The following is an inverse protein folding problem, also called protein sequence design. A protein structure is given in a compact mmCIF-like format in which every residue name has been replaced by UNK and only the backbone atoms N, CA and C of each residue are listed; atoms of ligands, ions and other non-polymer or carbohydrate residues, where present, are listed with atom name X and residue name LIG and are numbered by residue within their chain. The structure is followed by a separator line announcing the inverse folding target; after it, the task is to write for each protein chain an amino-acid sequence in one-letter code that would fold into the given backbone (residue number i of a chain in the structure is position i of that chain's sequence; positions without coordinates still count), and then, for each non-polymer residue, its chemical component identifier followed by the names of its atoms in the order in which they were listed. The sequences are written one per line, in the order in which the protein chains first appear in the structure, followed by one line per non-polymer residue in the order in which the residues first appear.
data_IF_033146718969
#
_entry.id   IF_033146718969
#
_cell.length_a   1.000
_cell.length_b   1.000
_cell.length_c   1.000
_cell.angle_alpha   90.00
_cell.angle_beta   90.00
_cell.angle_gamma   90.00
#
_symmetry.space_group_name_H-M   'P 1'
#
loop_
_entity.id
_entity.type
_entity.pdbx_description
1 polymer ?
#
# COMPACT_ATOMS: atom_id res chain seq x y z
N UNK A 1 19.32 24.60 17.52
CA UNK A 1 19.20 23.94 16.47
C UNK A 1 18.19 23.58 15.57
N UNK A 2 18.38 23.61 14.55
CA UNK A 2 17.63 23.70 13.44
C UNK A 2 16.32 22.55 13.72
N UNK A 3 15.61 22.50 13.84
CA UNK A 3 14.28 21.19 13.95
C UNK A 3 14.17 20.43 12.84
N UNK A 4 14.50 18.89 13.02
CA UNK A 4 14.14 18.19 11.82
C UNK A 4 12.94 17.37 12.18
N UNK A 5 12.42 17.10 11.23
CA UNK A 5 11.08 16.49 10.92
C UNK A 5 11.17 15.19 10.07
N UNK A 6 10.36 13.91 10.79
CA UNK A 6 10.53 13.05 10.56
C UNK A 6 8.82 12.64 9.75
N UNK A 7 9.03 12.04 8.67
CA UNK A 7 7.59 11.47 8.50
C UNK A 7 7.75 10.05 8.18
N UNK A 8 6.78 8.86 8.34
CA UNK A 8 7.16 7.89 8.43
C UNK A 8 5.95 7.15 8.09
N UNK A 9 5.67 6.61 7.05
CA UNK A 9 4.82 5.76 6.31
C UNK A 9 5.10 4.22 6.34
N UNK A 10 3.74 3.55 7.00
CA UNK A 10 3.87 2.08 7.68
C UNK A 10 3.22 0.71 6.73
N UNK A 11 2.86 -0.23 6.70
CA UNK A 11 2.68 -1.43 5.93
C UNK A 11 1.15 -1.39 6.23
N UNK A 12 1.35 -3.05 6.17
CA UNK A 12 -0.21 -3.38 5.75
C UNK A 12 -0.25 -4.19 7.60
N UNK A 13 0.07 -3.98 8.40
CA UNK A 13 0.15 -4.37 9.54
C UNK A 13 -0.74 -3.82 10.80
N UNK A 14 -1.00 -2.45 10.18
CA UNK A 14 -1.90 -1.39 11.29
C UNK A 14 -3.07 -1.12 9.92
N UNK A 15 -4.53 -1.13 10.78
CA UNK A 15 -5.52 -1.11 10.23
C UNK A 15 -5.64 0.46 9.46
N UNK A 16 -5.77 0.57 8.07
CA UNK A 16 -5.88 1.81 7.76
C UNK A 16 -7.45 2.55 7.15
N UNK A 17 -7.97 1.10 7.35
CA UNK A 17 -9.36 1.60 6.43
C UNK A 17 -10.39 2.49 7.90
N UNK A 18 -10.31 2.32 8.74
CA UNK A 18 -11.06 3.86 9.73
C UNK A 18 -10.38 4.84 8.97
N UNK A 19 -9.26 5.35 8.77
CA UNK A 19 -8.65 6.57 8.29
C UNK A 19 -8.88 7.12 6.54
N UNK A 20 -8.91 6.01 6.00
CA UNK A 20 -9.51 6.44 4.61
C UNK A 20 -10.98 6.50 4.61
N UNK A 21 -11.62 5.78 5.49
CA UNK A 21 -13.17 6.23 5.26
C UNK A 21 -13.22 8.02 5.84
N UNK A 22 -12.43 8.28 6.85
CA UNK A 22 -12.71 9.29 6.98
C UNK A 22 -12.20 10.31 5.60
N UNK A 23 -11.41 10.11 5.27
CA UNK A 23 -10.26 11.12 4.30
C UNK A 23 -11.55 11.10 2.83
N UNK A 24 -11.90 9.97 2.78
CA UNK A 24 -13.08 10.13 1.46
C UNK A 24 -14.52 10.62 1.80
N UNK A 25 -14.38 11.09 3.15
CA UNK A 25 -15.78 11.92 3.24
C UNK A 25 -15.14 13.31 3.46
N UNK A 26 -14.16 13.65 3.57
CA UNK A 26 -14.04 15.32 3.68
C UNK A 26 -14.30 15.68 2.09
N UNK A 27 -14.94 17.03 2.60
CA UNK A 27 -15.52 17.97 1.51
C UNK A 27 -14.97 19.55 1.24
N UNK A 28 -14.24 19.65 2.12
CA UNK A 28 -13.60 21.23 2.28
C UNK A 28 -12.30 20.89 1.97
N UNK A 29 -11.72 20.04 1.35
CA UNK A 29 -10.32 19.90 0.75
C UNK A 29 -10.51 19.36 -0.67
N UNK A 30 -10.11 20.75 -1.69
CA UNK A 30 -10.42 20.54 -3.42
C UNK A 30 -9.12 19.41 -3.61
N UNK A 31 -8.21 19.88 -3.00
CA UNK A 31 -6.79 18.98 -3.51
C UNK A 31 -6.97 18.15 -3.06
N UNK A 32 -7.37 17.23 -1.82
CA UNK A 32 -7.43 16.03 -1.41
C UNK A 32 -8.83 15.25 -2.50
N UNK A 33 -9.93 15.96 -2.77
CA UNK A 33 -10.60 15.55 -3.48
C UNK A 33 -10.37 15.08 -5.13
N UNK A 34 -9.81 16.32 -5.51
CA UNK A 34 -8.95 16.23 -6.93
C UNK A 34 -7.71 14.61 -6.78
N UNK A 35 -7.38 14.69 -5.54
CA UNK A 35 -6.32 13.41 -6.17
C UNK A 35 -6.85 12.24 -5.47
N UNK A 36 -8.22 11.97 -4.90
CA UNK A 36 -8.78 10.19 -5.05
C UNK A 36 -9.83 10.51 -6.51
N UNK A 37 -10.46 11.40 -6.65
CA UNK A 37 -10.81 11.54 -7.52
C UNK A 37 -9.94 10.61 -8.95
N UNK A 38 -8.87 11.43 -9.03
CA UNK A 38 -7.70 10.95 -10.32
C UNK A 38 -7.43 9.10 -9.95
N UNK A 39 -6.89 9.02 -8.67
CA UNK A 39 -6.66 7.57 -7.79
C UNK A 39 -8.13 6.96 -8.71
N UNK A 40 -8.96 7.30 -8.27
CA UNK A 40 -10.27 6.26 -8.73
C UNK A 40 -10.21 6.09 -10.03
N UNK A 41 -10.24 7.05 -11.02
CA UNK A 41 -10.22 7.24 -12.29
C UNK A 41 -9.03 6.16 -13.06
N UNK A 42 -7.36 6.67 -12.31
CA UNK A 42 -6.82 5.69 -13.24
C UNK A 42 -6.97 4.17 -12.39
N UNK A 43 -7.36 3.69 -11.28
CA UNK A 43 -7.55 2.61 -10.60
C UNK A 43 -8.36 1.98 -11.86
N UNK A 44 -9.73 2.10 -11.78
CA UNK A 44 -10.47 1.93 -12.55
C UNK A 44 -10.36 2.03 -14.53
N UNK A 45 -9.51 2.44 -15.05
CA UNK A 45 -9.07 2.58 -15.60
C UNK A 45 -8.07 0.76 -16.32
N UNK A 46 -7.03 1.12 -15.00
CA UNK A 46 -5.92 -0.06 -15.03
C UNK A 46 -6.81 -1.68 -14.98
N UNK A 47 -7.38 -1.77 -14.09
CA UNK A 47 -8.56 -2.72 -14.22
C UNK A 47 -9.41 -3.37 -14.94
N UNK A 48 -9.72 -2.22 -15.65
CA UNK A 48 -9.78 -2.43 -16.76
C UNK A 48 -9.27 -2.72 -18.15
N UNK A 49 -8.00 -2.90 -18.01
CA UNK A 49 -6.87 -2.94 -19.27
C UNK A 49 -6.80 -4.40 -18.83
N UNK A 50 -6.99 -4.81 -17.68
CA UNK A 50 -5.97 -6.59 -17.27
C UNK A 50 -7.31 -7.74 -18.25
N UNK A 51 -6.60 -8.87 -18.66
CA UNK A 51 -7.36 -9.51 -18.69
C UNK A 51 -8.67 -10.19 -17.98
N UNK A 52 -9.78 -10.70 -18.33
CA UNK A 52 -11.04 -10.83 -18.41
C UNK A 52 -10.84 -11.75 -16.92
N UNK A 53 -10.31 -12.79 -16.81
CA UNK A 53 -10.47 -13.51 -15.69
C UNK A 53 -9.66 -12.72 -14.44
N UNK A 54 -8.62 -11.88 -14.63
CA UNK A 54 -8.12 -10.98 -13.24
C UNK A 54 -9.42 -9.83 -13.18
N UNK A 55 -10.13 -9.60 -14.14
CA UNK A 55 -10.94 -8.11 -14.31
C UNK A 55 -11.80 -8.98 -12.97
N UNK A 56 -12.35 -10.03 -13.22
CA UNK A 56 -13.14 -10.90 -11.71
C UNK A 56 -12.70 -11.05 -10.21
N UNK A 57 -11.56 -10.59 -10.73
CA UNK A 57 -11.21 -10.37 -9.09
C UNK A 57 -10.95 -8.73 -8.61
N UNK A 58 -11.66 -8.49 -9.48
CA UNK A 58 -11.94 -6.90 -8.90
C UNK A 58 -13.32 -7.13 -8.23
N UNK A 59 -13.97 -5.90 -7.83
CA UNK A 59 -15.83 -5.66 -7.71
C UNK A 59 -15.98 -4.27 -8.82
N UNK A 60 -17.00 -4.19 -9.49
CA UNK A 60 -17.15 -3.00 -9.89
C UNK A 60 -17.79 -1.79 -9.42
N UNK A 61 -17.07 -0.39 -9.37
CA UNK A 61 -16.94 0.85 -8.87
C UNK A 61 -16.51 1.49 -9.96
N UNK A 62 -17.01 2.75 -9.63
CA UNK A 62 -17.26 4.17 -10.61
C UNK A 62 -16.00 5.67 -9.92
N UNK A 63 -16.06 5.19 -8.40
CA UNK A 63 -15.16 5.94 -7.90
C UNK A 63 -14.58 5.37 -6.43
N UNK A 64 -13.17 5.67 -6.19
CA UNK A 64 -12.48 5.24 -5.33
C UNK A 64 -13.25 4.68 -3.81
N UNK A 65 -14.27 5.77 -3.41
CA UNK A 65 -15.31 5.42 -2.43
C UNK A 65 -16.15 4.11 -2.64
N UNK A 66 -16.53 4.18 -4.09
CA UNK A 66 -17.21 2.51 -4.19
C UNK A 66 -16.14 1.69 -3.99
N UNK A 67 -14.97 1.15 -4.11
CA UNK A 67 -14.10 1.06 -4.29
C UNK A 67 -13.91 0.31 -3.14
N UNK A 68 -13.48 1.31 -2.44
CA UNK A 68 -13.25 1.33 -0.76
C UNK A 68 -14.27 0.15 -0.36
N UNK A 69 -15.92 0.82 -0.29
CA UNK A 69 -17.04 -0.16 0.30
C UNK A 69 -17.15 -1.64 -0.37
N UNK A 70 -16.31 -1.95 -1.34
CA UNK A 70 -16.42 -3.43 -1.53
C UNK A 70 -15.15 -4.36 -1.31
N UNK A 71 -14.48 -3.57 -1.07
CA UNK A 71 -12.57 -4.35 -1.17
C UNK A 71 -12.53 -5.30 -0.23
N UNK A 72 -13.28 -5.69 0.83
CA UNK A 72 -13.16 -6.72 1.47
C UNK A 72 -13.80 -8.01 0.77
N UNK A 73 -14.87 -7.76 -0.06
CA UNK A 73 -15.36 -8.91 -0.49
C UNK A 73 -15.38 -9.55 -1.84
N UNK A 74 -13.61 -9.37 -2.23
CA UNK A 74 -13.18 -9.79 -3.87
C UNK A 74 -11.98 -10.41 -3.43
N UNK A 75 -11.76 -11.21 -4.75
CA UNK A 75 -10.08 -11.88 -4.33
C UNK A 75 -8.95 -11.00 -4.65
N UNK A 76 -9.31 -9.76 -5.03
CA UNK A 76 -7.98 -9.07 -4.81
C UNK A 76 -7.98 -8.20 -3.70
N UNK A 77 -8.60 -8.63 -2.68
CA UNK A 77 -8.12 -7.64 -1.57
C UNK A 77 -6.55 -7.08 -0.80
N UNK A 78 -5.96 -8.55 -1.20
CA UNK A 78 -4.66 -8.05 -0.41
C UNK A 78 -4.22 -6.92 -1.49
N UNK A 79 -4.16 -6.58 -2.94
CA UNK A 79 -3.82 -6.00 -3.75
C UNK A 79 -4.31 -4.46 -3.46
N UNK A 80 -6.02 -4.62 -3.43
CA UNK A 80 -6.53 -3.54 -3.04
C UNK A 80 -5.92 -2.45 -1.76
N UNK A 81 -5.80 -3.32 -0.83
CA UNK A 81 -5.49 -2.49 0.59
C UNK A 81 -4.15 -1.89 0.18
N UNK A 82 -2.97 -3.13 -0.55
CA UNK A 82 -1.99 -2.21 -0.75
C UNK A 82 -1.98 -0.65 -1.31
N UNK A 83 -3.09 -0.84 -2.96
CA UNK A 83 -3.12 0.66 -3.11
C UNK A 83 -3.75 1.52 -2.15
N UNK A 84 -4.71 1.10 -1.12
CA UNK A 84 -5.81 1.86 -0.49
C UNK A 84 -5.31 2.69 0.90
N UNK A 85 -3.95 1.26 1.21
CA UNK A 85 -3.17 2.19 2.07
C UNK A 85 -2.58 3.26 1.71
N UNK A 86 -1.36 3.03 0.48
CA UNK A 86 -0.76 4.25 -0.23
C UNK A 86 -1.19 5.49 -0.23
N UNK A 87 -2.87 5.40 -1.05
CA UNK A 87 -3.82 6.29 -1.18
C UNK A 87 -4.06 7.58 0.32
N UNK A 88 -4.65 6.70 1.00
CA UNK A 88 -4.52 6.46 2.54
C UNK A 88 -3.47 7.51 3.34
N UNK A 89 -2.40 7.46 2.97
CA UNK A 89 -1.04 7.81 3.57
C UNK A 89 -0.39 9.42 2.86
N UNK A 90 -1.05 9.23 1.63
CA UNK A 90 -0.63 10.34 0.48
C UNK A 90 -2.08 11.11 0.95
N UNK A 91 -3.15 11.22 1.26
CA UNK A 91 -4.17 11.34 1.50
C UNK A 91 -3.89 12.08 3.00
N UNK A 92 -3.69 11.71 3.52
CA UNK A 92 -3.23 12.09 4.98
C UNK A 92 -2.27 13.17 4.88
N UNK A 93 -0.96 13.32 4.45
CA UNK A 93 0.34 13.89 3.90
C UNK A 93 -0.34 15.36 3.36
N UNK A 94 -1.29 14.92 2.60
CA UNK A 94 -2.07 16.49 2.19
C UNK A 94 -3.13 17.00 2.64
N UNK A 95 -3.72 16.37 3.22
CA UNK A 95 -4.50 17.03 4.09
C UNK A 95 -4.02 17.70 5.28
N UNK A 96 -2.70 17.01 5.94
CA UNK A 96 -2.00 17.27 7.10
C UNK A 96 -1.38 18.78 6.64
N UNK A 97 -0.77 18.69 5.55
CA UNK A 97 -0.01 20.22 4.65
C UNK A 97 -0.96 21.00 4.78
N UNK A 98 -2.22 21.16 4.09
CA UNK A 98 -3.17 22.02 3.59
C UNK A 98 -3.66 22.51 4.95
N UNK A 99 -3.98 21.52 6.05
CA UNK A 99 -4.89 22.00 7.50
C UNK A 99 -3.62 23.17 7.89
N UNK A 100 -2.57 22.45 8.07
CA UNK A 100 -1.61 23.55 8.65
C UNK A 100 -1.15 24.28 8.10
N UNK A 101 -1.60 24.83 7.04
CA UNK A 101 -1.04 25.77 5.93
C UNK A 101 0.85 26.03 5.87
N UNK A 102 1.55 24.53 6.33
CA UNK A 102 2.51 23.77 5.77
C UNK A 102 3.45 24.08 4.74
N UNK A 103 4.36 24.59 4.13
CA UNK A 103 5.14 24.25 3.04
C UNK A 103 5.84 22.99 3.09
N UNK A 104 5.95 22.69 2.18
CA UNK A 104 6.45 21.76 1.31
C UNK A 104 7.73 20.73 1.72
N UNK A 105 7.76 19.83 2.59
CA UNK A 105 9.11 19.25 2.69
C UNK A 105 10.60 19.83 2.12
N UNK A 106 11.44 20.06 2.61
CA UNK A 106 12.89 20.51 2.11
C UNK A 106 13.71 19.42 2.77
N UNK A 107 14.48 18.93 1.72
CA UNK A 107 15.91 18.04 2.27
C UNK A 107 16.58 18.44 3.11
N UNK A 108 17.03 19.47 3.41
CA UNK A 108 18.09 19.67 4.52
C UNK A 108 17.28 19.45 6.01
N UNK A 109 16.23 19.53 6.40
CA UNK A 109 15.59 19.29 7.59
C UNK A 109 14.41 18.11 7.63
N UNK A 110 13.98 17.38 6.54
CA UNK A 110 12.89 16.47 6.21
C UNK A 110 13.81 14.94 5.96
N UNK A 111 12.89 14.07 6.90
CA UNK A 111 13.66 12.94 6.79
C UNK A 111 12.02 12.02 6.00
N UNK A 112 12.24 11.18 5.53
CA UNK A 112 10.94 10.47 4.88
C UNK A 112 11.21 8.73 4.73
N UNK A 113 10.64 7.93 5.68
CA UNK A 113 10.84 6.82 6.40
C UNK A 113 9.32 5.76 5.74
N UNK A 114 9.71 4.79 4.97
CA UNK A 114 8.70 4.23 4.59
C UNK A 114 9.03 2.57 4.61
N UNK A 115 8.25 1.75 5.19
CA UNK A 115 8.22 0.28 5.42
C UNK A 115 7.23 -0.24 4.51
N UNK A 116 7.72 -1.25 3.51
CA UNK A 116 6.80 -2.30 2.68
C UNK A 116 6.09 -1.20 1.71
N UNK A 117 4.88 -1.21 2.02
CA UNK A 117 3.92 -0.08 1.66
C UNK A 117 4.09 1.03 1.44
N UNK A 118 4.41 1.76 2.61
CA UNK A 118 5.17 3.24 2.80
C UNK A 118 6.09 3.65 2.04
N UNK A 119 7.03 2.33 1.67
CA UNK A 119 7.80 2.74 0.35
C UNK A 119 7.06 4.20 -1.00
N UNK A 120 5.86 3.63 -0.97
CA UNK A 120 5.40 4.09 -2.46
C UNK A 120 4.89 5.67 -1.60
N UNK A 121 4.14 6.03 -0.83
CA UNK A 121 4.08 7.22 -0.28
C UNK A 121 4.98 8.58 -0.20
N UNK A 122 6.53 7.65 0.43
CA UNK A 122 7.54 8.20 0.51
C UNK A 122 8.51 8.76 -0.67
N UNK A 123 8.24 7.95 -1.69
CA UNK A 123 9.24 7.81 -2.79
C UNK A 123 8.22 8.89 -3.96
N UNK A 124 6.50 8.44 -4.14
CA UNK A 124 6.10 10.31 -4.32
C UNK A 124 6.30 11.46 -3.61
N UNK A 125 6.55 11.59 -2.73
CA UNK A 125 7.04 12.73 -1.62
C UNK A 125 7.85 13.24 -1.65
N UNK A 126 9.03 12.36 -1.73
CA UNK A 126 10.20 12.64 -1.69
C UNK A 126 10.95 13.40 -3.34
N UNK A 127 10.17 12.57 -4.12
CA UNK A 127 10.55 13.21 -5.69
C UNK A 127 9.57 14.33 -6.27
N UNK A 128 8.74 15.27 -5.67
CA UNK A 128 8.25 16.18 -5.76
C UNK A 128 9.03 17.42 -4.73
N UNK A 129 8.74 18.98 -5.02
CA UNK A 129 8.88 19.80 -4.46
C UNK A 129 7.60 20.87 -3.98
N UNK A 130 6.62 20.33 -4.52
CA UNK A 130 5.41 21.07 -4.28
C UNK A 130 4.00 20.00 -4.38
N UNK A 131 2.70 20.86 -3.29
CA UNK A 131 1.76 19.64 -3.53
C UNK A 131 0.73 19.64 -5.28
N UNK A 132 1.33 20.61 -5.87
CA UNK A 132 1.32 20.27 -7.28
C UNK A 132 2.34 19.38 -8.19
N UNK A 133 3.14 19.09 -7.59
CA UNK A 133 3.71 18.25 -8.42
C UNK A 133 3.60 16.89 -7.90
N UNK A 134 3.52 16.54 -6.96
CA UNK A 134 3.26 15.38 -5.64
C UNK A 134 1.82 15.21 -6.50
N UNK A 135 0.66 15.74 -6.79
CA UNK A 135 -0.40 15.29 -7.62
C UNK A 135 -0.16 14.00 -8.48
N UNK A 136 0.58 14.52 -9.39
CA UNK A 136 0.51 13.15 -10.35
C UNK A 136 1.53 12.34 -9.93
N UNK A 137 2.58 12.36 -9.42
CA UNK A 137 3.41 11.21 -8.55
C UNK A 137 2.59 10.05 -7.55
N UNK A 138 2.01 11.33 -6.80
CA UNK A 138 1.11 10.41 -6.05
C UNK A 138 0.06 9.73 -6.62
N UNK A 139 -0.71 10.09 -7.56
CA UNK A 139 -1.72 8.88 -8.47
C UNK A 139 -0.70 8.22 -9.14
N UNK A 140 0.32 8.09 -9.62
CA UNK A 140 1.42 7.06 -9.89
C UNK A 140 1.90 5.95 -8.85
N UNK A 141 2.01 6.65 -7.53
CA UNK A 141 2.60 5.78 -6.91
C UNK A 141 1.81 5.18 -6.28
N UNK A 142 0.45 5.14 -5.80
CA UNK A 142 -1.32 4.44 -6.49
C UNK A 142 -1.25 3.44 -6.69
N UNK A 143 -1.40 4.12 -8.55
CA UNK A 143 -1.41 2.68 -9.31
C UNK A 143 -0.11 1.80 -8.96
N UNK A 144 1.15 1.93 -9.31
CA UNK A 144 2.50 0.93 -9.00
C UNK A 144 2.02 0.27 -7.87
N UNK A 145 1.38 0.63 -6.96
CA UNK A 145 1.40 -0.15 -5.90
C UNK A 145 0.16 -1.32 -6.15
N UNK A 146 -0.64 -0.78 -6.95
CA UNK A 146 -1.96 -1.87 -7.23
C UNK A 146 -1.31 -2.86 -8.31
N UNK A 147 -0.40 -2.36 -9.17
CA UNK A 147 0.36 -3.42 -10.08
C UNK A 147 0.79 -4.26 -8.86
N UNK A 148 2.00 -4.00 -8.18
CA UNK A 148 2.64 -4.77 -7.25
C UNK A 148 1.78 -5.74 -6.70
N UNK A 149 1.00 -5.36 -5.88
CA UNK A 149 0.13 -6.08 -4.89
C UNK A 149 -0.91 -7.01 -6.41
N UNK A 150 -1.36 -6.57 -7.24
CA UNK A 150 -1.65 -7.67 -8.25
C UNK A 150 -1.09 -8.78 -8.86
N UNK A 151 0.48 -8.18 -8.77
CA UNK A 151 1.46 -8.99 -9.60
C UNK A 151 1.90 -10.35 -8.04
N UNK A 152 1.82 -9.89 -7.01
CA UNK A 152 2.14 -10.57 -5.95
C UNK A 152 1.00 -11.65 -5.60
N UNK A 153 -0.18 -10.99 -5.86
CA UNK A 153 -1.25 -11.86 -5.52
C UNK A 153 -1.41 -13.12 -6.76
N UNK A 154 -1.42 -12.81 -7.93
CA UNK A 154 -0.86 -13.72 -9.59
C UNK A 154 -0.07 -14.82 -9.52
N UNK A 155 1.01 -14.35 -8.71
CA UNK A 155 2.54 -15.23 -8.12
C UNK A 155 1.75 -16.30 -7.26
N UNK A 156 0.93 -15.70 -6.39
CA UNK A 156 0.40 -16.71 -4.97
C UNK A 156 -0.54 -17.56 -5.33
N UNK A 157 -1.22 -17.24 -6.81
CA UNK A 157 -1.93 -17.54 -6.96
C UNK A 157 -1.59 -19.21 -8.27
N UNK A 158 -0.38 -18.74 -8.90
CA UNK A 158 0.22 -19.94 -9.14
C UNK A 158 1.34 -20.36 -8.73
N UNK A 159 1.24 -19.99 -7.27
CA UNK A 159 2.31 -21.36 -6.60
C UNK A 159 0.65 -22.29 -5.70
N UNK A 160 0.05 -21.20 -4.85
CA UNK A 160 -0.86 -22.37 -4.45
C UNK A 160 -2.30 -22.12 -4.47
N UNK A 161 -3.32 -23.02 -5.59
CA UNK A 161 -4.22 -23.01 -5.64
C UNK A 161 -5.17 -22.57 -4.41
N UNK A 162 -5.89 -21.30 -4.63
CA UNK A 162 -6.75 -21.11 -3.54
C UNK A 162 -7.85 -21.79 -2.99
N UNK A 163 -7.93 -22.10 -2.13
CA UNK A 163 -8.74 -22.30 -1.62
C UNK A 163 -9.81 -22.03 -1.20
N UNK A 164 -11.73 -22.02 -1.40
CA UNK A 164 -12.45 -21.34 -1.13
C UNK A 164 -13.05 -21.30 0.63
N UNK A 165 -12.92 -20.31 1.14
CA UNK A 165 -13.35 -20.16 2.65
C UNK A 165 -11.98 -20.32 3.54
N UNK A 166 -10.94 -20.66 3.58
CA UNK A 166 -9.73 -20.10 3.86
C UNK A 166 -8.75 -19.43 3.61
N UNK A 167 -8.35 -17.89 4.31
CA UNK A 167 -7.60 -17.12 4.48
C UNK A 167 -6.78 -17.14 4.79
N UNK A 168 -5.38 -18.28 4.02
CA UNK A 168 -4.25 -18.25 4.31
C UNK A 168 -3.39 -17.18 4.47
N UNK A 169 -2.64 -16.80 5.95
CA UNK A 169 -1.48 -15.58 5.47
C UNK A 169 -0.12 -16.07 4.93
N UNK A 170 0.43 -15.28 4.41
CA UNK A 170 1.81 -15.38 3.62
C UNK A 170 2.84 -15.22 4.61
N UNK A 171 2.68 -14.34 5.77
CA UNK A 171 3.61 -13.80 6.54
C UNK A 171 2.93 -13.91 8.02
N UNK A 172 3.91 -14.33 9.19
CA UNK A 172 3.80 -14.55 10.58
C UNK A 172 5.02 -13.37 11.12
N UNK A 173 4.57 -13.18 12.15
CA UNK A 173 5.62 -12.52 13.43
C UNK A 173 5.83 -13.48 14.47
N UNK A 174 7.37 -13.80 14.50
CA UNK A 174 7.91 -14.76 15.47
C UNK A 174 8.97 -13.98 16.28
N UNK A 175 8.70 -14.35 17.75
CA UNK A 175 9.64 -13.84 18.92
C UNK A 175 10.95 -14.13 18.97
N UNK A 176 11.94 -13.90 18.17
CA UNK A 176 13.03 -15.22 17.84
C UNK A 176 14.28 -13.84 17.54
N UNK A 177 14.99 -13.79 17.86
CA UNK A 177 16.59 -13.26 17.41
C UNK A 177 16.86 -13.49 15.68
N UNK A 178 17.28 -12.34 14.75
CA UNK A 178 17.30 -12.83 13.76
C UNK A 178 17.70 -14.22 13.01
N UNK A 179 19.24 -13.97 13.55
CA UNK A 179 20.23 -14.92 13.31
C UNK A 179 19.30 -16.66 13.68
N UNK A 180 18.98 -16.64 14.80
CA UNK A 180 18.15 -17.85 15.09
C UNK A 180 17.27 -18.54 14.12
N UNK A 181 16.15 -17.17 13.48
CA UNK A 181 15.17 -17.45 13.08
C UNK A 181 15.77 -17.92 11.40
N UNK A 182 17.02 -17.57 10.77
CA UNK A 182 17.63 -17.57 10.12
C UNK A 182 18.35 -19.31 10.05
N UNK A 183 18.31 -19.26 10.92
CA UNK A 183 19.26 -20.90 10.96
C UNK A 183 18.16 -21.88 11.05
N UNK A 184 17.14 -21.80 11.56
CA UNK A 184 15.89 -22.87 12.04
C UNK A 184 15.46 -22.69 10.34
N UNK A 185 15.06 -21.67 9.63
CA UNK A 185 14.76 -21.09 8.56
C UNK A 185 15.55 -22.23 7.33
N UNK A 186 16.78 -22.27 7.53
CA UNK A 186 18.18 -22.41 6.66
C UNK A 186 17.93 -24.81 6.81
N UNK A 187 17.58 -24.34 8.24
CA UNK A 187 17.48 -26.23 8.78
C UNK A 187 16.53 -26.64 8.20
N UNK A 188 15.14 -26.19 8.36
CA UNK A 188 13.85 -26.89 7.65
C UNK A 188 13.91 -26.75 6.43
N UNK A 189 14.24 -25.84 5.68
CA UNK A 189 14.86 -25.84 4.18
C UNK A 189 15.39 -27.00 3.60
N UNK A 190 16.57 -27.25 4.16
CA UNK A 190 17.27 -28.22 4.13
C UNK A 190 16.65 -29.91 4.57
N UNK A 191 16.64 -29.73 5.75
CA UNK A 191 15.71 -31.10 6.58
C UNK A 191 14.56 -31.72 5.46
N UNK A 192 13.38 -31.40 5.08
CA UNK A 192 12.05 -31.88 4.18
C UNK A 192 11.47 -31.41 3.06
N UNK A 193 10.91 -32.04 2.59
CA UNK A 193 9.85 -32.62 1.40
C UNK A 193 8.48 -31.80 1.46
N UNK A 194 8.95 -29.92 1.81
CA UNK A 194 7.81 -29.19 1.27
C UNK A 194 8.24 -28.54 0.36
N UNK A 195 6.88 -28.12 -1.02
CA UNK A 195 7.10 -27.87 -2.62
C UNK A 195 7.63 -26.43 -2.40
N UNK A 196 7.64 -25.44 -0.98
CA UNK A 196 7.81 -24.62 -1.32
C UNK A 196 8.82 -23.62 0.19
N UNK A 197 9.85 -23.21 -0.30
CA UNK A 197 10.75 -22.71 0.91
C UNK A 197 10.12 -21.41 1.65
N UNK A 198 10.64 -21.71 3.23
CA UNK A 198 10.40 -20.35 3.82
C UNK A 198 11.29 -19.36 3.44
N UNK A 199 10.97 -18.35 3.89
CA UNK A 199 12.05 -16.74 3.26
C UNK A 199 11.64 -16.04 4.74
N UNK A 200 12.88 -15.51 5.37
CA UNK A 200 12.93 -14.76 6.34
C UNK A 200 13.45 -13.18 5.82
N UNK A 201 12.30 -12.58 6.29
CA UNK A 201 11.89 -11.01 6.02
C UNK A 201 11.97 -10.35 7.44
N UNK A 202 13.41 -9.38 7.45
CA UNK A 202 13.46 -8.67 8.61
C UNK A 202 12.91 -7.32 8.31
N UNK A 203 12.04 -6.75 9.11
CA UNK A 203 11.20 -5.57 9.30
C UNK A 203 12.69 -4.81 10.05
N UNK A 204 13.34 -4.02 9.74
CA UNK A 204 14.33 -3.31 10.30
C UNK A 204 13.02 -1.94 11.49
N UNK A 205 13.08 -2.31 12.76
CA UNK A 205 12.17 -1.42 13.42
C UNK A 205 13.19 -0.33 13.65
#
# INVERSE_FOLDING_TARGET
MASSEVFIFGDQTVAFEPTLHRLLHVKDDVLLSDFFDRVGFQLRRYVSSLPAHQQAWFPLFTTLLDLFAQHEKVYSVPALKFALLCATEIGQFIRHLVQTTRPYPVAASTYLVGACTGSFPAAAISTSQTLSELLPAAVEAVLVSLKLGLHSLIVRYDIEASVPGQPKSWSALVDVEVTEAADKITAYNADKASNLPLILTCAQS
#
